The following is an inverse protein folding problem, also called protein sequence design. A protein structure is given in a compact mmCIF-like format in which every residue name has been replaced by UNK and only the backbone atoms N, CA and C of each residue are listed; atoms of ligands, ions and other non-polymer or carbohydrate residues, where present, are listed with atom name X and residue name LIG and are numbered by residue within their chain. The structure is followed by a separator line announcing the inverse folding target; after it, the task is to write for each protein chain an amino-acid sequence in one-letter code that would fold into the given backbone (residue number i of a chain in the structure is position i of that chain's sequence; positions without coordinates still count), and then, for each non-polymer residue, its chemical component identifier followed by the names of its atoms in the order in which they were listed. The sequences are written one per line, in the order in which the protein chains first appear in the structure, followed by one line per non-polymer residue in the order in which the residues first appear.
data_IF_554435393543
#
_entry.id   IF_554435393543
#
_cell.length_a   1.000
_cell.length_b   1.000
_cell.length_c   1.000
_cell.angle_alpha   90.00
_cell.angle_beta   90.00
_cell.angle_gamma   90.00
#
_symmetry.space_group_name_H-M   'P 1'
#
loop_
_entity.id
_entity.type
_entity.pdbx_description
1 polymer ?
#
# COMPACT_ATOMS: atom_id res chain seq x y z
N UNK A 1 -27.36 -2.45 -7.37
CA UNK A 1 -26.87 -2.21 -5.89
C UNK A 1 -25.75 -3.42 -6.56
N UNK A 2 -24.84 -2.77 -6.95
CA UNK A 2 -23.47 -3.73 -7.32
C UNK A 2 -22.82 -3.48 -6.17
N UNK A 3 -22.33 -4.44 -4.99
CA UNK A 3 -21.17 -4.53 -4.09
C UNK A 3 -20.24 -4.91 -5.16
N UNK A 4 -18.65 -3.78 -4.64
CA UNK A 4 -17.81 -3.91 -5.02
C UNK A 4 -17.39 -5.14 -4.69
N UNK A 5 -17.35 -6.25 -5.47
CA UNK A 5 -16.81 -7.77 -4.77
C UNK A 5 -15.51 -7.44 -5.30
N UNK A 6 -14.95 -7.23 -4.48
CA UNK A 6 -13.29 -7.59 -4.84
C UNK A 6 -13.25 -8.68 -5.20
N UNK A 7 -12.17 -8.89 -6.51
CA UNK A 7 -12.21 -10.34 -7.38
C UNK A 7 -11.28 -11.33 -5.97
N UNK A 8 -11.68 -12.14 -5.89
CA UNK A 8 -10.38 -13.41 -5.84
C UNK A 8 -9.37 -13.47 -6.03
N UNK A 9 -7.97 -13.24 -6.28
CA UNK A 9 -7.43 -12.95 -7.50
C UNK A 9 -6.92 -14.69 -7.59
N UNK A 10 -7.42 -15.14 -9.01
CA UNK A 10 -6.77 -16.11 -9.21
C UNK A 10 -5.09 -16.21 -10.09
N UNK A 11 -4.44 -16.67 -9.07
CA UNK A 11 -2.74 -16.29 -9.31
C UNK A 11 -2.68 -15.57 -10.83
N UNK A 12 -1.35 -15.29 -10.57
CA UNK A 12 -0.40 -14.90 -9.57
C UNK A 12 -0.42 -12.95 -9.64
N UNK A 13 0.23 -12.70 -9.24
CA UNK A 13 1.42 -11.11 -8.70
C UNK A 13 0.54 -10.12 -9.32
N UNK A 14 -0.89 -10.24 -9.76
CA UNK A 14 -1.51 -9.03 -9.99
C UNK A 14 -3.12 -9.13 -10.84
N UNK A 15 -3.75 -7.96 -10.59
CA UNK A 15 -5.28 -8.33 -10.71
C UNK A 15 -5.21 -6.65 -11.46
N UNK A 16 -5.97 -6.35 -12.45
CA UNK A 16 -6.38 -5.33 -13.10
C UNK A 16 -7.86 -5.03 -13.36
N UNK A 17 -8.61 -4.31 -12.98
CA UNK A 17 -10.01 -4.22 -13.06
C UNK A 17 -10.34 -2.59 -13.67
N UNK A 18 -11.27 -2.46 -14.52
CA UNK A 18 -11.57 -1.21 -14.99
C UNK A 18 -12.83 -1.14 -14.91
N UNK A 19 -13.75 -0.45 -14.25
CA UNK A 19 -14.92 0.23 -14.04
C UNK A 19 -15.44 1.39 -14.33
N UNK A 20 -16.28 1.41 -14.76
CA UNK A 20 -17.23 3.11 -15.70
C UNK A 20 -18.70 3.32 -14.85
N UNK A 21 -18.87 4.42 -14.92
CA UNK A 21 -20.59 5.05 -14.26
C UNK A 21 -20.24 4.29 -12.96
N UNK A 22 -19.22 3.83 -12.35
CA UNK A 22 -19.50 3.32 -10.71
C UNK A 22 -19.73 4.75 -9.55
N UNK A 23 -20.97 4.81 -8.65
CA UNK A 23 -21.16 5.63 -7.22
C UNK A 23 -20.44 4.45 -6.04
N UNK A 24 -19.38 5.27 -4.94
CA UNK A 24 -18.90 4.46 -4.25
C UNK A 24 -19.66 4.86 -2.96
N UNK A 25 -19.79 3.80 -2.00
CA UNK A 25 -20.71 4.02 -0.75
C UNK A 25 -19.29 4.03 0.51
N UNK A 26 -19.56 4.64 1.34
CA UNK A 26 -19.10 4.04 2.98
C UNK A 26 -19.00 2.46 2.86
N UNK A 27 -17.99 2.12 2.56
CA UNK A 27 -17.20 0.13 2.88
C UNK A 27 -16.27 -0.44 4.54
N UNK A 28 -16.75 -1.30 4.65
CA UNK A 28 -15.66 -1.70 5.83
C UNK A 28 -14.29 -1.67 5.43
N UNK A 29 -13.32 -1.28 6.54
CA UNK A 29 -12.07 -1.51 6.17
C UNK A 29 -11.41 -2.75 6.05
N UNK A 30 -10.89 -1.71 4.53
CA UNK A 30 -10.12 -3.57 3.67
C UNK A 30 -8.44 -3.62 4.50
N UNK A 31 -7.96 -4.52 4.27
CA UNK A 31 -6.12 -4.18 4.23
C UNK A 31 -6.18 -5.53 2.95
N UNK A 32 -5.38 -5.47 2.00
CA UNK A 32 -4.46 -6.28 1.58
C UNK A 32 -3.18 -6.43 1.41
N UNK A 33 -2.60 -7.31 1.41
CA UNK A 33 -1.18 -7.83 0.83
C UNK A 33 -0.47 -7.47 -0.04
N UNK A 34 -1.33 -6.64 -1.27
CA UNK A 34 -0.57 -6.23 -2.70
C UNK A 34 -1.05 -4.82 -2.05
N UNK A 35 -0.04 -4.50 -3.28
CA UNK A 35 0.26 -2.68 -3.68
C UNK A 35 -1.08 -2.69 -4.27
N UNK A 36 -1.92 -1.40 -4.35
CA UNK A 36 -2.96 -1.06 -4.80
C UNK A 36 -2.02 0.26 -5.62
N UNK A 37 -3.17 0.27 -7.16
CA UNK A 37 -3.32 1.83 -7.36
C UNK A 37 -4.34 2.09 -8.34
N UNK A 38 -4.90 3.35 -7.98
CA UNK A 38 -6.28 3.57 -8.32
C UNK A 38 -6.12 4.60 -9.51
N UNK A 39 -6.14 4.79 -10.77
CA UNK A 39 -6.66 5.49 -11.72
C UNK A 39 -7.71 5.95 -11.92
N UNK A 40 -7.88 7.26 -11.74
CA UNK A 40 -9.30 7.83 -11.91
C UNK A 40 -9.13 8.45 -12.97
N UNK A 41 -10.07 8.35 -14.25
CA UNK A 41 -9.83 9.25 -15.56
C UNK A 41 -11.57 10.11 -15.51
N UNK A 42 -12.55 9.82 -14.80
CA UNK A 42 -13.55 10.64 -15.02
C UNK A 42 -14.52 10.61 -13.58
N UNK A 43 -14.96 11.47 -12.80
CA UNK A 43 -15.60 10.98 -11.51
C UNK A 43 -14.76 11.87 -10.67
N UNK A 44 -15.20 11.39 -9.19
CA UNK A 44 -14.78 11.42 -8.04
C UNK A 44 -14.64 10.56 -6.99
N UNK A 45 -13.52 10.36 -6.27
CA UNK A 45 -13.90 9.63 -5.09
C UNK A 45 -13.40 9.79 -3.91
N UNK A 46 -13.83 9.86 -2.65
CA UNK A 46 -12.76 9.84 -1.12
C UNK A 46 -12.43 8.35 -1.15
N UNK A 47 -11.28 8.90 -0.08
CA UNK A 47 -10.71 7.30 0.30
C UNK A 47 -10.45 7.52 1.66
N UNK A 48 -10.88 7.06 2.93
CA UNK A 48 -10.23 6.83 3.89
C UNK A 48 -8.52 5.97 4.30
N UNK A 49 -7.47 6.44 4.34
CA UNK A 49 -6.01 5.51 4.09
C UNK A 49 -5.54 5.47 6.09
N UNK A 50 -5.33 6.91 6.01
CA UNK A 50 -5.07 7.35 7.66
C UNK A 50 -5.97 8.73 7.92
N UNK A 51 -6.15 9.18 7.14
CA UNK A 51 -7.18 10.70 6.86
C UNK A 51 -7.79 10.28 5.50
N UNK A 52 -8.83 11.41 5.57
CA UNK A 52 -10.07 11.35 4.19
C UNK A 52 -9.27 12.20 3.49
N UNK A 53 -8.81 11.74 1.93
CA UNK A 53 -8.37 12.10 0.96
C UNK A 53 -9.79 12.54 -0.23
N UNK A 54 -9.86 12.98 -1.22
CA UNK A 54 -10.36 13.20 -2.41
C UNK A 54 -9.34 12.94 -3.68
N UNK A 55 -9.79 12.22 -4.04
CA UNK A 55 -9.32 11.91 -5.84
C UNK A 55 -10.20 12.29 -6.84
N UNK A 56 -9.31 13.55 -7.63
CA UNK A 56 -10.19 13.75 -8.51
C UNK A 56 -9.68 12.78 -10.42
N UNK A 57 -10.23 12.98 -11.52
CA UNK A 57 -10.39 13.22 -12.32
C UNK A 57 -8.77 12.81 -12.33
N UNK A 58 -8.33 12.54 -13.00
CA UNK A 58 -6.58 12.75 -13.56
C UNK A 58 -5.59 12.02 -12.74
N UNK A 59 -5.97 11.79 -11.43
CA UNK A 59 -5.19 11.37 -10.68
C UNK A 59 -4.81 10.00 -10.11
N UNK A 60 -3.84 9.56 -9.42
CA UNK A 60 -3.53 8.25 -8.78
C UNK A 60 -3.85 7.90 -7.67
N UNK A 61 -4.61 7.04 -6.91
CA UNK A 61 -4.46 6.89 -5.27
C UNK A 61 -3.50 5.37 -5.35
N UNK A 62 -2.46 5.94 -4.42
CA UNK A 62 -1.61 4.90 -4.21
C UNK A 62 -2.27 4.27 -2.40
N UNK A 63 -2.71 3.00 -2.86
CA UNK A 63 -2.26 2.24 -1.10
C UNK A 63 -1.82 1.00 -0.85
N UNK A 64 -0.61 1.26 -0.62
CA UNK A 64 0.58 0.20 0.06
C UNK A 64 0.01 -0.76 0.64
N UNK A 65 0.52 -2.02 0.43
CA UNK A 65 0.53 -3.27 0.78
C UNK A 65 0.29 -3.13 2.38
N UNK A 66 -0.47 -4.03 3.38
CA UNK A 66 -0.68 -3.91 5.01
C UNK A 66 -1.44 -2.64 5.15
N UNK A 67 -1.80 -1.32 4.45
CA UNK A 67 -2.40 -0.20 5.36
C UNK A 67 -3.74 -0.76 4.55
N UNK A 68 -4.50 -0.17 6.23
CA UNK A 68 -6.09 -0.14 6.13
C UNK A 68 -6.51 0.83 5.41
N UNK A 69 -7.34 0.72 4.57
CA UNK A 69 -8.20 1.58 3.80
C UNK A 69 -10.02 1.51 3.56
N UNK A 70 -10.60 2.55 3.44
CA UNK A 70 -11.68 2.09 2.58
C UNK A 70 -12.00 3.53 1.96
N UNK A 71 -12.90 3.18 0.74
CA UNK A 71 -13.57 4.31 -0.04
C UNK A 71 -14.82 4.77 1.10
N UNK A 72 -15.11 6.19 0.67
CA UNK A 72 -16.22 6.78 2.20
C UNK A 72 -17.25 7.39 0.75
N UNK A 73 -16.92 7.62 -0.40
CA UNK A 73 -17.91 8.42 -1.69
C UNK A 73 -17.48 8.63 -2.99
N UNK A 74 -18.22 8.52 -3.80
CA UNK A 74 -17.70 8.93 -4.99
C UNK A 74 -18.82 8.89 -5.94
N UNK A 75 -18.53 9.86 -7.26
CA UNK A 75 -19.61 9.35 -8.28
C UNK A 75 -18.89 9.76 -9.38
N UNK A 76 -20.28 8.95 -10.43
CA UNK A 76 -19.76 9.10 -11.93
C UNK A 76 -18.07 8.40 -12.10
N UNK A 77 -17.57 7.24 -11.39
CA UNK A 77 -16.22 7.47 -11.64
C UNK A 77 -16.10 6.04 -13.15
N UNK A 78 -14.34 6.49 -13.83
CA UNK A 78 -14.56 5.85 -14.42
C UNK A 78 -12.82 6.04 -14.06
N UNK A 79 -12.41 4.38 -13.71
CA UNK A 79 -11.21 4.26 -13.03
C UNK A 79 -10.78 2.90 -13.56
N UNK A 80 -9.18 2.84 -13.14
CA UNK A 80 -8.54 1.29 -13.27
C UNK A 80 -8.38 1.49 -11.71
N UNK A 81 -8.22 0.12 -11.38
CA UNK A 81 -7.37 -0.62 -10.13
C UNK A 81 -6.35 -1.21 -11.28
N UNK A 82 -5.37 -1.18 -10.16
CA UNK A 82 -4.29 -2.33 -10.11
C UNK A 82 -3.60 -2.78 -8.66
N UNK A 83 -4.11 -4.26 -8.47
CA UNK A 83 -3.08 -5.06 -7.62
C UNK A 83 -2.11 -5.42 -7.81
N UNK A 84 -1.31 -5.90 -7.13
CA UNK A 84 0.20 -6.63 -7.30
C UNK A 84 0.65 -6.72 -6.42
N UNK A 85 1.33 -7.87 -6.23
CA UNK A 85 2.34 -8.24 -4.99
C UNK A 85 3.79 -7.89 -5.33
N UNK A 86 4.98 -7.27 -5.10
CA UNK A 86 6.16 -6.43 -5.31
C UNK A 86 7.18 -8.00 -5.53
N UNK A 87 6.83 -8.95 -4.71
CA UNK A 87 8.11 -9.89 -4.78
C UNK A 87 7.65 -10.91 -5.70
N UNK A 88 6.02 -11.25 -6.16
CA UNK A 88 6.28 -12.00 -7.23
C UNK A 88 6.36 -11.39 -8.57
N UNK A 89 6.50 -10.28 -8.65
CA UNK A 89 7.25 -9.84 -10.19
C UNK A 89 8.64 -9.15 -9.71
N UNK A 90 9.49 -9.84 -8.43
CA UNK A 90 10.79 -9.65 -8.63
C UNK A 90 11.16 -8.08 -8.14
N UNK A 91 10.53 -6.81 -7.83
CA UNK A 91 10.37 -5.79 -7.36
C UNK A 91 10.40 -5.60 -6.05
N UNK A 92 11.62 -5.29 -5.92
CA UNK A 92 12.21 -4.60 -3.98
C UNK A 92 11.57 -3.56 -4.12
N UNK A 93 10.87 -3.43 -2.81
CA UNK A 93 10.27 -1.93 -2.20
C UNK A 93 11.52 -0.88 -1.74
N UNK A 94 12.78 -1.09 -2.06
CA UNK A 94 13.95 -0.56 -1.99
C UNK A 94 14.16 0.38 -3.59
N UNK A 95 13.53 -0.40 -4.49
CA UNK A 95 13.82 0.24 -5.40
C UNK A 95 12.96 1.29 -6.13
N UNK A 96 13.61 2.53 -6.91
CA UNK A 96 13.04 3.91 -7.25
C UNK A 96 11.64 4.01 -7.73
N UNK A 97 11.16 2.72 -8.75
CA UNK A 97 9.88 2.20 -8.65
C UNK A 97 8.46 2.20 -7.90
N UNK A 98 9.12 1.74 -6.66
CA UNK A 98 8.47 1.27 -5.63
C UNK A 98 8.66 2.63 -4.36
N UNK A 99 9.03 3.60 -5.05
CA UNK A 99 8.87 4.86 -4.02
C UNK A 99 7.25 5.23 -3.76
N UNK A 100 6.46 5.73 -4.88
CA UNK A 100 5.11 6.09 -4.16
C UNK A 100 4.91 5.61 -3.21
N UNK A 101 4.91 4.38 -2.70
CA UNK A 101 4.63 3.20 -1.78
C UNK A 101 5.00 3.74 -0.40
N UNK A 102 6.81 3.66 -0.78
CA UNK A 102 7.48 3.84 0.59
C UNK A 102 7.16 5.49 1.13
N UNK A 103 6.70 6.28 0.29
CA UNK A 103 6.27 7.35 0.46
C UNK A 103 5.52 7.82 0.88
N UNK A 104 4.06 7.28 0.49
CA UNK A 104 2.72 7.07 1.75
C UNK A 104 2.81 6.57 3.05
N UNK A 105 3.38 5.30 2.92
CA UNK A 105 3.90 4.67 4.01
C UNK A 105 4.53 5.82 5.00
N UNK A 106 5.51 6.79 4.57
CA UNK A 106 5.88 7.39 5.27
C UNK A 106 4.78 8.66 5.43
N UNK A 107 3.63 8.83 4.82
CA UNK A 107 3.16 10.08 5.18
C UNK A 107 3.00 10.88 4.24
N UNK A 108 2.90 10.55 2.98
CA UNK A 108 3.07 11.57 1.68
C UNK A 108 1.69 11.40 1.43
N UNK A 109 1.31 12.47 0.70
CA UNK A 109 -0.52 12.23 0.05
C UNK A 109 0.07 10.82 -0.97
N UNK A 110 -1.19 9.84 -0.29
CA UNK A 110 -1.74 8.89 -1.49
C UNK A 110 -2.27 9.68 -2.87
N UNK A 111 -2.68 10.56 -2.85
CA UNK A 111 -2.79 11.16 -4.22
C UNK A 111 -1.92 11.99 -5.32
N UNK A 112 -1.82 11.51 -6.17
CA UNK A 112 -0.99 12.20 -7.34
C UNK A 112 -1.54 12.41 -8.75
N UNK A 113 -1.44 13.96 -8.61
CA UNK A 113 -2.56 14.09 -10.29
C UNK A 113 -0.78 14.61 -11.23
N UNK A 114 -2.02 13.97 -12.34
CA UNK A 114 -1.13 13.74 -13.40
C UNK A 114 -1.18 14.57 -14.72
N UNK A 115 -0.42 14.76 -15.35
CA UNK A 115 -0.12 15.63 -16.40
C UNK A 115 -0.88 14.85 -17.74
N UNK A 116 -1.66 15.82 -18.45
CA UNK A 116 -2.30 15.04 -19.58
C UNK A 116 -1.62 13.87 -20.35
N UNK A 117 -0.50 14.27 -20.43
CA UNK A 117 0.62 13.31 -21.63
C UNK A 117 0.79 11.82 -21.00
N UNK A 118 0.67 12.16 -18.64
CA UNK A 118 1.03 11.09 -18.53
C UNK A 118 -0.61 10.13 -17.87
N UNK A 119 -1.18 10.62 -18.18
CA UNK A 119 -2.31 10.21 -17.92
C UNK A 119 -2.82 9.16 -19.47
N UNK A 120 -2.41 9.69 -20.63
CA UNK A 120 -2.64 8.92 -21.82
C UNK A 120 -1.80 7.67 -21.93
N UNK A 121 -0.08 7.91 -21.33
CA UNK A 121 0.47 6.51 -21.27
C UNK A 121 0.08 5.83 -20.28
N UNK A 122 -0.66 6.20 -19.00
CA UNK A 122 -1.02 5.07 -18.18
C UNK A 122 -2.17 4.44 -18.90
N UNK A 123 -3.40 5.14 -19.49
CA UNK A 123 -4.62 4.14 -19.61
C UNK A 123 -3.62 3.37 -20.80
N UNK A 124 -3.13 3.47 -21.84
CA UNK A 124 -2.36 2.65 -22.43
C UNK A 124 -2.02 1.26 -22.08
N UNK A 125 -0.63 1.52 -21.05
CA UNK A 125 -0.76 0.67 -20.21
C UNK A 125 -0.98 0.12 -19.60
N UNK A 126 -2.59 0.47 -19.02
CA UNK A 126 -3.71 -0.32 -18.04
C UNK A 126 -3.92 -1.24 -18.70
N UNK A 127 -4.67 -0.74 -20.58
CA UNK A 127 -5.50 -1.31 -21.14
C UNK A 127 -4.96 -2.65 -21.77
N UNK A 128 -3.23 -2.76 -21.90
CA UNK A 128 -2.32 -3.30 -22.29
C UNK A 128 -2.37 -4.34 -21.67
N UNK A 129 -2.16 -4.18 -19.99
CA UNK A 129 -2.32 -4.67 -18.65
C UNK A 129 -3.11 -5.62 -18.97
N UNK A 130 -4.23 -5.12 -18.55
CA UNK A 130 -6.00 -5.67 -18.69
C UNK A 130 -5.93 -7.16 -19.55
N UNK A 131 -5.51 -6.57 -21.12
CA UNK A 131 -5.41 -7.73 -22.28
C UNK A 131 -4.15 -8.80 -21.68
N UNK A 132 -2.97 -8.68 -21.52
CA UNK A 132 -2.14 -9.35 -20.78
C UNK A 132 -2.74 -10.35 -19.78
N UNK A 133 -3.29 -9.75 -18.89
CA UNK A 133 -3.96 -10.60 -17.80
C UNK A 133 -4.95 -11.51 -18.26
N UNK A 134 -5.88 -11.64 -19.07
CA UNK A 134 -6.27 -12.75 -19.65
C UNK A 134 -5.43 -13.98 -20.83
N UNK A 135 -4.56 -13.66 -20.72
CA UNK A 135 -3.44 -14.39 -21.26
C UNK A 135 -3.03 -15.49 -20.59
N UNK A 136 -2.39 -16.22 -20.90
CA UNK A 136 -1.43 -17.49 -20.46
C UNK A 136 -0.86 -18.06 -21.65
N UNK A 137 0.10 -17.29 -21.56
CA UNK A 137 1.53 -17.59 -22.50
C UNK A 137 3.22 -17.41 -21.74
N UNK A 138 3.86 -18.34 -21.81
CA UNK A 138 5.41 -18.27 -20.98
C UNK A 138 5.57 -16.74 -20.91
N UNK A 139 5.74 -15.50 -21.84
CA UNK A 139 6.07 -14.42 -21.98
C UNK A 139 4.96 -13.71 -20.88
N UNK A 140 4.11 -14.02 -20.34
CA UNK A 140 2.65 -13.23 -20.26
C UNK A 140 3.49 -13.03 -18.58
N UNK A 141 4.16 -13.00 -17.75
CA UNK A 141 4.78 -12.96 -16.63
C UNK A 141 5.39 -11.82 -16.58
N UNK A 142 6.40 -11.50 -17.86
CA UNK A 142 7.25 -10.58 -18.40
C UNK A 142 6.90 -9.21 -18.70
N UNK A 143 6.03 -9.25 -19.84
CA UNK A 143 5.50 -8.29 -19.79
C UNK A 143 4.51 -7.92 -18.86
N UNK A 144 3.70 -8.77 -18.07
CA UNK A 144 2.88 -8.05 -17.31
C UNK A 144 4.20 -7.43 -16.21
N UNK A 145 5.22 -7.56 -15.77
CA UNK A 145 5.90 -7.13 -15.10
C UNK A 145 6.75 -5.49 -15.88
N UNK A 146 7.08 -5.83 -17.28
CA UNK A 146 7.26 -4.55 -18.12
C UNK A 146 6.62 -3.51 -17.89
N UNK A 147 4.87 -3.67 -17.92
CA UNK A 147 3.85 -2.76 -17.81
C UNK A 147 3.54 -2.13 -16.62
N UNK A 148 3.98 -3.16 -15.55
CA UNK A 148 3.87 -2.39 -14.40
C UNK A 148 4.70 -2.01 -13.45
N UNK A 149 5.96 -2.07 -14.15
CA UNK A 149 7.17 -1.32 -13.84
C UNK A 149 7.20 0.09 -14.90
N UNK A 150 6.74 -0.01 -15.76
CA UNK A 150 6.55 1.60 -16.63
C UNK A 150 5.07 2.87 -16.00
N UNK A 151 3.96 1.76 -15.39
CA UNK A 151 3.01 2.82 -14.87
C UNK A 151 3.99 2.91 -14.05
N UNK A 152 4.46 2.78 -12.85
CA UNK A 152 5.36 2.90 -11.55
C UNK A 152 6.11 3.95 -11.70
N UNK A 153 6.84 3.32 -13.12
CA UNK A 153 8.00 4.67 -13.14
C UNK A 153 7.02 6.20 -13.88
N UNK A 154 6.23 6.23 -14.12
CA UNK A 154 5.46 7.28 -14.52
C UNK A 154 4.71 8.08 -13.28
N UNK A 155 4.15 7.22 -12.17
CA UNK A 155 3.40 7.61 -10.92
C UNK A 155 4.66 7.88 -10.17
N UNK A 156 5.89 7.20 -10.12
CA UNK A 156 6.98 7.57 -9.21
C UNK A 156 7.57 9.15 -9.65
N UNK A 157 7.75 9.40 -10.78
CA UNK A 157 7.92 10.77 -11.77
C UNK A 157 7.14 12.14 -11.22
N UNK A 158 5.66 11.29 -11.17
CA UNK A 158 4.62 12.67 -11.14
C UNK A 158 4.90 13.27 -9.45
N UNK A 159 5.36 11.80 -8.59
CA UNK A 159 5.44 12.89 -7.39
C UNK A 159 6.41 13.80 -7.14
N UNK A 160 5.88 14.70 -6.44
CA UNK A 160 6.43 15.75 -5.58
C UNK A 160 8.14 15.14 -4.85
N UNK A 161 9.23 16.09 -5.36
CA UNK A 161 9.77 15.77 -4.36
C UNK A 161 10.02 15.77 -3.22
N UNK A 162 10.55 14.66 -2.04
CA UNK A 162 10.40 15.12 -0.89
C UNK A 162 11.12 16.33 0.20
N UNK A 163 11.57 16.75 -0.82
CA UNK A 163 11.64 18.55 -0.71
C UNK A 163 10.57 19.26 -0.76
N UNK A 164 10.04 18.87 -1.78
CA UNK A 164 8.59 20.45 -2.20
C UNK A 164 7.10 19.77 -1.59
N UNK A 165 7.07 19.00 -0.75
CA UNK A 165 6.16 18.65 -0.05
C UNK A 165 6.16 19.02 0.97
N UNK A 166 5.69 20.34 0.60
CA UNK A 166 5.94 21.77 1.98
C UNK A 166 4.49 21.21 3.19
N UNK A 167 4.51 20.36 2.96
CA UNK A 167 2.89 20.05 4.26
C UNK A 167 3.24 19.16 5.08
N UNK A 168 4.52 18.51 4.91
CA UNK A 168 5.39 17.21 6.20
C UNK A 168 6.11 18.27 7.45
N UNK A 169 5.73 18.46 8.08
CA UNK A 169 6.43 18.32 9.35
C UNK A 169 8.53 17.94 9.44
N UNK A 170 9.62 18.17 8.63
CA UNK A 170 10.46 17.78 8.57
C UNK A 170 10.93 16.53 9.86
N UNK A 171 10.70 17.11 11.10
CA UNK A 171 10.91 16.24 11.82
C UNK A 171 9.72 14.50 11.79
N UNK A 172 8.58 15.00 11.43
CA UNK A 172 7.66 13.53 11.31
C UNK A 172 8.62 12.88 10.13
N UNK A 173 8.61 13.66 8.93
CA UNK A 173 9.30 12.68 8.05
C UNK A 173 10.53 11.78 8.57
N UNK A 174 11.34 12.64 9.29
CA UNK A 174 12.66 11.89 10.04
C UNK A 174 12.60 10.64 10.59
N UNK A 175 11.44 10.79 11.77
CA UNK A 175 10.60 10.13 12.35
C UNK A 175 10.17 8.66 11.75
N UNK A 176 9.51 8.95 10.68
CA UNK A 176 9.21 7.86 9.81
C UNK A 176 9.68 7.18 9.12
N UNK A 177 10.92 7.91 8.51
CA UNK A 177 11.63 7.44 8.21
C UNK A 177 12.94 6.19 8.95
N UNK A 178 13.24 6.72 10.12
CA UNK A 178 13.66 5.81 11.33
C UNK A 178 12.77 4.80 11.48
N UNK A 179 11.08 4.94 11.76
CA UNK A 179 10.34 3.71 11.99
C UNK A 179 10.82 2.55 10.72
N UNK A 180 10.75 3.37 9.43
CA UNK A 180 10.95 2.52 8.25
C UNK A 180 12.55 1.47 7.90
N UNK A 181 12.97 2.57 8.61
CA UNK A 181 14.69 1.41 8.52
C UNK A 181 14.78 0.48 9.54
N UNK A 182 14.26 0.61 11.00
CA UNK A 182 14.42 -0.17 11.83
C UNK A 182 12.90 -0.69 12.75
N UNK A 183 12.35 -0.63 12.00
CA UNK A 183 10.44 -1.41 12.43
C UNK A 183 11.16 -2.99 12.70
N UNK A 184 11.41 -3.71 11.91
CA UNK A 184 11.91 -5.21 12.10
C UNK A 184 13.22 -5.19 13.05
N UNK A 185 13.76 -4.22 13.76
CA UNK A 185 14.35 -4.71 15.24
C UNK A 185 13.13 -4.06 16.56
N UNK A 186 13.47 -4.54 17.54
CA UNK A 186 12.84 -3.70 18.99
C UNK A 186 13.14 -2.19 19.11
N UNK A 187 12.70 -1.82 18.51
CA UNK A 187 12.41 -0.11 18.56
C UNK A 187 10.90 0.26 19.50
N UNK A 188 10.98 1.32 19.87
CA UNK A 188 10.13 1.97 20.73
C UNK A 188 10.13 3.43 20.40
N UNK A 189 9.15 3.94 21.22
CA UNK A 189 8.87 6.08 20.91
C UNK A 189 9.91 6.52 21.15
N UNK A 190 11.04 5.73 22.17
CA UNK A 190 12.07 6.59 22.77
C UNK A 190 13.27 6.09 22.08
N UNK A 191 13.55 5.23 21.38
CA UNK A 191 14.10 4.87 20.15
C UNK A 191 13.95 5.77 19.00
N UNK A 192 12.80 6.33 18.70
CA UNK A 192 12.58 7.25 17.56
C UNK A 192 12.91 8.26 17.65
N UNK A 193 12.38 8.94 18.98
CA UNK A 193 12.25 10.02 19.91
C UNK A 193 14.06 10.45 19.52
N UNK A 194 15.45 9.71 20.22
CA UNK A 194 16.41 10.03 20.25
C UNK A 194 16.92 10.27 18.70
N UNK A 195 16.54 9.10 18.22
CA UNK A 195 17.07 8.99 16.63
C UNK A 195 16.75 10.81 15.73
N UNK A 196 15.65 11.05 16.44
CA UNK A 196 15.27 12.77 15.74
C UNK A 196 15.91 13.94 16.60
N UNK A 197 16.62 13.65 17.11
CA UNK A 197 17.03 14.46 18.79
C UNK A 197 16.56 15.12 19.49
N UNK A 198 14.86 14.38 19.98
CA UNK A 198 13.18 15.18 20.39
C UNK A 198 13.11 14.56 21.36
N UNK A 199 11.71 15.39 22.29
CA UNK A 199 11.79 14.18 23.31
C UNK A 199 10.63 13.40 23.16
N UNK A 200 10.18 12.12 23.94
CA UNK A 200 9.23 11.05 23.18
C UNK A 200 7.96 11.90 23.78
N UNK A 201 7.82 12.36 24.29
CA UNK A 201 5.98 13.09 24.47
C UNK A 201 5.64 13.92 23.21
N UNK A 202 7.51 15.21 22.48
CA UNK A 202 6.72 15.92 21.70
C UNK A 202 6.83 15.20 20.22
N UNK A 203 7.58 13.97 20.02
CA UNK A 203 7.53 13.02 18.92
C UNK A 203 6.16 12.58 18.64
N UNK A 204 5.46 11.86 20.25
CA UNK A 204 4.47 11.32 20.20
C UNK A 204 3.09 12.77 19.82
N UNK A 205 2.93 13.53 20.18
CA UNK A 205 2.42 14.64 20.00
C UNK A 205 1.99 14.80 18.55
N UNK A 206 3.50 15.34 18.01
CA UNK A 206 3.62 15.86 16.59
C UNK A 206 3.27 15.04 15.31
N UNK A 207 3.84 13.46 15.83
CA UNK A 207 3.80 12.50 14.87
C UNK A 207 2.19 12.07 14.44
N UNK A 208 1.36 12.19 16.11
CA UNK A 208 0.04 12.00 15.93
C UNK A 208 -0.66 12.74 15.48
N UNK A 209 -0.14 14.45 15.78
CA UNK A 209 -1.19 15.23 15.28
C UNK A 209 -1.12 15.34 13.63
N UNK A 210 0.02 15.07 12.76
CA UNK A 210 0.61 15.31 11.22
C UNK A 210 0.05 14.06 10.54
N UNK A 211 -0.20 12.50 11.19
CA UNK A 211 -0.32 11.45 10.40
C UNK A 211 -1.79 11.11 11.16
N UNK A 212 -2.32 11.56 11.70
CA UNK A 212 -3.10 10.74 12.54
C UNK A 212 -2.94 9.46 13.52
N UNK A 213 -1.89 9.27 13.62
CA UNK A 213 -1.33 7.42 13.55
C UNK A 213 -0.35 8.03 15.19
N UNK A 214 -0.13 7.23 16.17
CA UNK A 214 0.69 7.02 17.20
C UNK A 214 1.75 6.15 16.43
N UNK A 215 3.12 6.70 16.70
CA UNK A 215 4.16 5.99 16.49
C UNK A 215 4.37 4.36 16.71
N UNK A 216 3.86 4.08 17.66
CA UNK A 216 3.63 2.71 18.30
C UNK A 216 2.25 1.87 17.11
N UNK A 217 1.39 2.73 16.67
CA UNK A 217 0.94 2.29 15.30
C UNK A 217 1.75 1.94 13.95
N UNK A 218 2.35 3.02 13.33
CA UNK A 218 3.26 2.80 12.65
C UNK A 218 4.24 1.85 12.67
N UNK A 219 5.37 1.52 13.49
CA UNK A 219 5.96 0.63 14.06
C UNK A 219 4.93 -1.42 13.59
N UNK A 220 4.25 -0.94 14.35
CA UNK A 220 2.80 -2.34 14.26
C UNK A 220 2.52 -2.32 12.71
N UNK A 221 2.12 -1.44 12.19
CA UNK A 221 2.03 -1.31 10.69
C UNK A 221 3.18 -1.53 9.77
N UNK A 222 4.31 -1.74 9.70
CA UNK A 222 5.36 -1.56 9.05
C UNK A 222 5.62 -3.38 9.55
N UNK A 223 5.78 -4.28 10.28
CA UNK A 223 6.12 -5.06 10.90
C UNK A 223 4.93 -6.33 10.21
N UNK A 224 3.62 -5.57 10.53
CA UNK A 224 2.54 -6.47 10.04
C UNK A 224 2.43 -6.69 8.11
N UNK A 225 2.88 -5.41 7.64
CA UNK A 225 3.36 -5.62 6.34
C UNK A 225 4.34 -6.33 5.83
N UNK A 226 5.53 -6.47 6.58
CA UNK A 226 6.70 -7.58 6.56
C UNK A 226 6.23 -9.12 6.81
N UNK A 227 5.45 -9.01 7.95
CA UNK A 227 4.70 -10.59 7.63
C UNK A 227 3.75 -10.85 7.32
N UNK A 228 2.54 -10.07 6.47
CA UNK A 228 2.01 -10.70 5.32
C UNK A 228 3.28 -10.99 4.10
N UNK A 229 3.99 -10.24 3.75
CA UNK A 229 4.94 -10.86 2.84
C UNK A 229 5.99 -12.03 2.98
N UNK A 230 6.24 -12.06 4.24
CA UNK A 230 6.84 -13.39 4.64
C UNK A 230 6.00 -14.30 4.32
N UNK A 231 4.36 -14.44 4.97
CA UNK A 231 3.78 -15.43 5.16
C UNK A 231 3.19 -15.86 3.46
N UNK A 232 3.19 -15.10 2.53
CA UNK A 232 2.88 -15.24 1.08
C UNK A 232 3.46 -16.00 0.15
N UNK A 233 5.29 -15.73 0.32
CA UNK A 233 6.16 -15.79 -0.25
C UNK A 233 7.24 -16.80 0.48
N UNK A 234 7.12 -16.99 1.84
CA UNK A 234 8.09 -17.99 2.16
C UNK A 234 7.24 -19.23 3.29
N UNK A 235 8.04 -20.34 3.50
CA UNK A 235 7.35 -21.69 4.20
C UNK A 235 7.80 -21.04 5.82
N UNK A 236 8.62 -20.08 6.30
CA UNK A 236 8.92 -19.72 7.53
C UNK A 236 7.69 -19.99 8.43
N UNK A 237 7.71 -20.85 9.81
CA UNK A 237 6.76 -21.29 10.05
C UNK A 237 6.53 -20.29 11.37
N UNK A 238 5.27 -19.56 11.39
CA UNK A 238 4.26 -18.78 11.95
C UNK A 238 5.34 -18.24 13.16
N UNK A 239 5.16 -19.20 14.25
CA UNK A 239 5.97 -18.98 15.40
C UNK A 239 7.72 -18.49 15.16
N UNK A 240 8.24 -18.97 13.97
CA UNK A 240 9.23 -18.13 13.44
C UNK A 240 9.90 -16.43 12.98
N UNK A 241 8.20 -16.36 12.18
CA UNK A 241 8.24 -14.91 11.64
C UNK A 241 8.24 -13.65 12.62
N UNK A 242 7.50 -13.77 13.46
CA UNK A 242 7.15 -12.69 14.80
C UNK A 242 8.83 -12.39 15.30
N UNK A 243 10.00 -13.34 15.21
CA UNK A 243 10.62 -12.76 15.84
C UNK A 243 11.86 -11.91 14.65
N UNK A 244 11.22 -12.69 13.48
CA UNK A 244 12.24 -11.66 12.30
C UNK A 244 11.55 -10.41 12.38
N UNK A 245 10.23 -10.02 12.49
CA UNK A 245 9.41 -9.04 12.14
C UNK A 245 9.74 -8.10 13.45
N UNK A 246 10.61 -8.53 14.44
CA UNK A 246 11.09 -7.41 15.70
C UNK A 246 9.52 -7.60 17.22
N UNK A 247 8.98 -8.59 16.38
CA UNK A 247 8.12 -9.05 17.89
C UNK A 247 8.54 -10.40 18.58
N UNK A 248 8.79 -10.11 20.32
CA UNK A 248 9.42 -11.21 21.09
C UNK A 248 8.16 -12.00 21.07
N UNK A 249 6.85 -11.70 21.42
CA UNK A 249 5.93 -12.65 21.50
C UNK A 249 5.60 -13.02 20.14
N UNK A 250 5.36 -14.00 20.35
CA UNK A 250 4.21 -14.70 19.04
C UNK A 250 2.76 -14.63 19.20
N UNK A 251 2.25 -14.80 20.44
CA UNK A 251 0.37 -14.39 20.94
C UNK A 251 0.44 -13.00 20.45
N UNK A 252 1.16 -11.93 20.89
CA UNK A 252 0.95 -10.78 20.24
C UNK A 252 0.97 -10.41 19.01
N UNK A 253 2.14 -11.06 18.43
CA UNK A 253 2.00 -10.72 16.75
C UNK A 253 0.77 -11.27 16.74
N UNK A 254 0.19 -12.41 16.91
CA UNK A 254 -1.01 -13.63 16.28
C UNK A 254 -2.47 -12.51 16.28
N UNK A 255 -2.20 -12.00 17.70
CA UNK A 255 -3.68 -11.10 18.20
C UNK A 255 -3.41 -9.52 17.13
N UNK A 256 -2.21 -9.26 16.74
CA UNK A 256 -2.19 -7.77 16.27
C UNK A 256 -2.42 -8.12 14.87
N UNK A 257 -2.09 -9.35 14.28
CA UNK A 257 -1.96 -9.83 12.92
C UNK A 257 -3.59 -9.90 12.85
N UNK A 258 -4.18 -10.46 13.12
CA UNK A 258 -5.68 -10.95 13.49
C UNK A 258 -6.71 -9.53 13.54
N UNK A 259 -6.09 -8.32 14.39
CA UNK A 259 -6.90 -7.18 14.63
C UNK A 259 -7.18 -6.30 13.52
N UNK A 260 -5.53 -6.79 12.57
CA UNK A 260 -5.65 -5.95 11.28
C UNK A 260 -6.58 -6.37 9.74
N UNK A 261 -5.84 -7.95 9.58
CA UNK A 261 -5.93 -8.51 8.63
C UNK A 261 -7.77 -9.51 8.93
N UNK A 262 -8.02 -9.45 9.93
CA UNK A 262 -9.40 -10.13 10.06
C UNK A 262 -9.70 -11.90 10.75
N UNK A 263 -7.96 -12.25 10.54
CA UNK A 263 -7.91 -13.62 10.44
C UNK A 263 -6.41 -14.03 10.59
N UNK A 264 -6.12 -15.23 11.82
CA UNK A 264 -5.05 -15.59 11.98
C UNK A 264 -3.72 -15.54 10.73
N UNK A 265 -2.69 -15.41 11.04
CA UNK A 265 -1.58 -15.48 10.31
C UNK A 265 -1.29 -16.89 9.65
N UNK A 266 -1.61 -17.86 9.78
CA UNK A 266 -2.23 -19.30 9.60
C UNK A 266 -3.19 -19.43 8.41
N UNK A 267 -4.37 -18.84 8.90
CA UNK A 267 -5.46 -18.59 7.87
C UNK A 267 -5.00 -18.02 6.86
N UNK A 268 -4.50 -16.70 7.13
CA UNK A 268 -3.93 -16.06 6.10
C UNK A 268 -2.90 -16.70 4.79
N UNK A 269 -2.05 -17.11 5.85
CA UNK A 269 -1.45 -18.34 4.57
C UNK A 269 -2.18 -19.12 3.84
N UNK A 270 -2.86 -19.75 4.47
CA UNK A 270 -4.00 -20.79 3.53
C UNK A 270 -4.62 -20.52 2.52
N UNK A 271 -5.32 -19.16 3.15
CA UNK A 271 -6.27 -18.26 1.85
C UNK A 271 -5.65 -17.96 0.74
N UNK A 272 -4.19 -17.48 1.05
CA UNK A 272 -3.33 -16.68 -0.33
C UNK A 272 -2.99 -17.70 -0.94
N UNK A 273 -2.59 -18.94 -0.16
CA UNK A 273 -1.85 -19.91 -0.99
C UNK A 273 -2.55 -21.44 -1.23
N UNK A 274 -3.93 -21.16 -1.43
CA UNK A 274 -5.19 -22.09 -2.14
C UNK A 274 -4.63 -21.72 -3.55
N UNK A 275 -4.95 -22.60 -4.48
CA UNK A 275 -5.14 -22.59 -5.84
C UNK A 275 -6.52 -22.12 -6.10
N UNK A 276 -7.10 -21.58 -7.21
CA UNK A 276 -8.37 -21.26 -7.18
C UNK A 276 -8.88 -22.48 -8.02
#
# INVERSE_FOLDING_TARGET
MTDLKQPEPPHPSCYVIHETGVSTHPAPVAVHAEHGLVFAREGWFTMEQRYETLSLAGSVTIVPAGVPHRPLAGEDLDYWLLGFSAGGFGLDEEQAVMRPFAEVRLGASPVIHLENAAQARLQLWFETLAREAEGQNELTADVQRSLITLILSEVSRAMPNADEDTQRSPLVAAALRYIQRHSLSPISLSDVASAVRRTAPHVAAVVKADTGFTVGTWITSARLAKAAQLLQHTDIPVDQIAPHIGWQDTTHFIRQFRRIYGVTPAAWRKKQRLPA
#
